data_IF_459863419592
#
_entry.id   IF_459863419592
#
_cell.length_a   1.000
_cell.length_b   1.000
_cell.length_c   1.000
_cell.angle_alpha   90.00
_cell.angle_beta   90.00
_cell.angle_gamma   90.00
#
_symmetry.space_group_name_H-M   'P 1'
#
loop_
_entity.id
_entity.type
_entity.pdbx_description
1 polymer ?
#
# COMPACT_ATOMS: atom_id res chain seq x y z
N UNK A 1 -16.63 -7.33 -16.24
CA UNK A 1 -15.30 -7.01 -15.34
C UNK A 1 -14.47 -6.35 -15.65
N UNK A 2 -14.30 -4.99 -15.73
CA UNK A 2 -13.26 -4.38 -16.61
C UNK A 2 -12.46 -3.67 -15.31
N UNK A 3 -12.14 -4.57 -14.62
CA UNK A 3 -10.42 -4.60 -13.63
C UNK A 3 -9.48 -5.24 -13.60
N UNK A 4 -9.11 -5.96 -14.85
CA UNK A 4 -7.91 -5.94 -15.16
C UNK A 4 -6.42 -5.55 -14.59
N UNK A 5 -6.79 -4.23 -14.48
CA UNK A 5 -5.64 -3.41 -14.51
C UNK A 5 -5.04 -2.82 -12.97
N UNK A 6 -6.68 -2.74 -12.41
CA UNK A 6 -6.32 -2.55 -11.01
C UNK A 6 -5.78 -3.51 -10.11
N UNK A 7 -6.09 -4.96 -10.67
CA UNK A 7 -5.92 -6.63 -10.32
C UNK A 7 -4.18 -6.87 -10.56
N UNK A 8 -3.60 -6.15 -11.82
CA UNK A 8 -2.80 -6.56 -12.49
C UNK A 8 -1.60 -5.45 -11.64
N UNK A 9 -1.94 -4.50 -11.42
CA UNK A 9 -1.35 -2.87 -10.14
C UNK A 9 -1.09 -3.66 -8.69
N UNK A 10 -2.14 -4.87 -8.35
CA UNK A 10 -2.24 -4.79 -7.12
C UNK A 10 -1.01 -5.98 -7.01
N UNK A 11 -1.02 -7.20 -7.96
CA UNK A 11 -0.61 -8.24 -7.96
C UNK A 11 0.97 -7.56 -8.31
N UNK A 12 1.48 -6.71 -8.99
CA UNK A 12 3.11 -5.44 -9.03
C UNK A 12 3.31 -5.32 -7.44
N UNK A 13 2.76 -4.28 -6.69
CA UNK A 13 3.05 -4.59 -5.75
C UNK A 13 3.12 -5.42 -4.43
N UNK A 14 2.50 -6.60 -4.96
CA UNK A 14 2.87 -7.80 -3.68
C UNK A 14 4.24 -8.06 -4.66
N UNK A 15 4.41 -8.43 -5.67
CA UNK A 15 5.85 -8.55 -6.06
C UNK A 15 7.03 -7.97 -6.02
N UNK A 16 7.12 -6.44 -5.72
CA UNK A 16 7.52 -5.07 -5.47
C UNK A 16 7.83 -4.99 -3.78
N UNK A 17 6.50 -5.66 -3.24
CA UNK A 17 6.52 -5.93 -1.54
C UNK A 17 7.45 -7.46 -1.63
N UNK A 18 7.53 -8.76 -2.15
CA UNK A 18 8.71 -9.76 -1.99
C UNK A 18 10.04 -9.42 -2.42
N UNK A 19 10.11 -8.50 -3.26
CA UNK A 19 11.58 -8.62 -3.85
C UNK A 19 12.34 -7.65 -2.51
N UNK A 20 11.40 -6.54 -2.05
CA UNK A 20 11.71 -5.52 -0.92
C UNK A 20 12.11 -6.42 -0.23
N UNK A 21 11.50 -7.43 0.41
CA UNK A 21 11.49 -8.02 1.83
C UNK A 21 12.58 -9.01 1.35
N UNK A 22 13.06 -10.17 0.17
CA UNK A 22 14.31 -10.85 -0.04
C UNK A 22 15.64 -9.87 -0.06
N UNK A 23 15.37 -8.53 -0.33
CA UNK A 23 16.67 -7.43 -0.45
C UNK A 23 16.96 -7.42 1.15
N UNK A 24 15.41 -7.21 2.09
CA UNK A 24 15.89 -6.82 3.48
C UNK A 24 16.76 -8.25 4.26
N UNK A 25 15.84 -9.45 3.99
CA UNK A 25 16.35 -10.42 4.00
C UNK A 25 17.77 -10.88 3.99
N UNK A 26 18.51 -10.45 2.83
CA UNK A 26 20.03 -10.84 2.45
C UNK A 26 20.99 -9.69 3.01
N UNK A 27 20.10 -8.42 3.43
CA UNK A 27 20.95 -7.48 3.80
C UNK A 27 21.32 -7.66 5.65
N UNK A 28 20.20 -8.03 5.90
CA UNK A 28 19.91 -8.43 7.48
C UNK A 28 21.24 -9.04 7.89
N UNK A 29 21.78 -10.10 7.36
CA UNK A 29 23.23 -10.33 8.27
C UNK A 29 24.30 -9.60 8.10
N UNK A 30 24.21 -8.08 7.76
CA UNK A 30 24.66 -6.97 8.58
C UNK A 30 24.12 -6.43 9.60
N UNK A 31 24.61 -6.51 10.86
CA UNK A 31 24.09 -5.93 12.08
C UNK A 31 24.54 -4.66 12.22
N UNK A 32 25.07 -3.91 11.44
CA UNK A 32 25.16 -2.65 11.17
C UNK A 32 23.95 -1.86 10.29
N UNK A 33 23.32 -2.72 9.46
CA UNK A 33 22.74 -2.48 8.24
C UNK A 33 21.41 -1.52 8.73
N UNK A 34 21.84 -0.32 8.01
CA UNK A 34 20.82 0.92 8.20
C UNK A 34 20.86 1.75 9.29
N UNK A 35 21.74 2.00 9.92
CA UNK A 35 21.95 2.50 11.51
C UNK A 35 21.79 1.53 12.32
N UNK A 36 21.50 -0.06 12.47
CA UNK A 36 21.25 -0.97 13.40
C UNK A 36 19.73 -1.60 13.76
N UNK A 37 19.39 -2.32 14.83
CA UNK A 37 18.20 -2.49 14.35
C UNK A 37 17.02 -1.61 15.17
N UNK A 38 17.65 -0.91 15.93
CA UNK A 38 16.66 0.22 16.27
C UNK A 38 16.82 1.51 15.46
N UNK A 39 17.24 1.38 14.30
CA UNK A 39 17.38 2.40 13.54
C UNK A 39 15.62 3.06 13.02
N UNK A 40 15.67 4.32 12.96
CA UNK A 40 14.21 4.39 12.15
C UNK A 40 14.28 4.04 10.73
N UNK A 41 15.36 4.40 10.18
CA UNK A 41 15.22 3.69 8.46
C UNK A 41 14.56 2.62 8.75
N UNK A 42 15.50 1.21 9.10
CA UNK A 42 15.23 -0.02 9.28
C UNK A 42 13.45 -0.29 9.43
N UNK A 43 12.85 0.31 10.89
CA UNK A 43 11.65 0.14 10.73
C UNK A 43 10.75 0.69 9.77
N UNK A 44 10.95 2.11 8.97
CA UNK A 44 10.23 2.34 8.12
C UNK A 44 10.40 1.70 6.73
N UNK A 45 11.20 0.76 5.98
CA UNK A 45 11.34 0.06 5.46
C UNK A 45 10.35 -1.02 5.42
N UNK A 46 11.21 -1.48 7.15
CA UNK A 46 10.03 -3.10 6.90
C UNK A 46 8.86 -2.52 7.20
N UNK A 47 8.22 -1.09 7.47
CA UNK A 47 6.43 -0.72 7.01
C UNK A 47 6.35 -0.73 5.70
N UNK A 48 7.36 -0.22 5.24
CA UNK A 48 6.77 -0.11 3.74
C UNK A 48 6.70 -1.16 2.47
N UNK A 49 7.93 -2.11 3.07
CA UNK A 49 7.60 -3.43 2.26
C UNK A 49 6.27 -4.47 2.69
N UNK A 50 5.37 -4.42 4.14
CA UNK A 50 4.39 -4.80 4.77
C UNK A 50 3.11 -3.97 3.65
N UNK A 51 3.20 -3.29 3.70
CA UNK A 51 2.12 -2.00 3.32
C UNK A 51 2.50 -2.46 1.30
N UNK A 52 3.14 -2.47 0.91
CA UNK A 52 3.14 -3.31 -0.80
C UNK A 52 2.42 -4.42 -0.46
N UNK A 53 2.51 -5.32 0.49
CA UNK A 53 1.97 -6.52 -0.10
C UNK A 53 0.71 -6.29 0.62
N UNK A 54 0.42 -6.04 1.44
CA UNK A 54 -1.15 -5.67 1.83
C UNK A 54 -1.88 -5.03 1.25
N UNK A 55 -1.52 -3.43 0.57
CA UNK A 55 -2.19 -3.00 -0.36
C UNK A 55 -2.16 -3.22 -1.56
N UNK A 56 -0.99 -4.40 -1.75
CA UNK A 56 -1.30 -5.17 -3.04
C UNK A 56 -2.57 -6.16 -3.06
N UNK A 57 -2.61 -6.67 -1.98
CA UNK A 57 -3.50 -7.68 -1.90
C UNK A 57 -5.03 -7.28 -1.53
N UNK A 58 -5.32 -5.87 -0.99
CA UNK A 58 -6.79 -5.16 -0.84
C UNK A 58 -6.94 -5.06 -2.36
N UNK A 59 -5.75 -4.84 -3.67
CA UNK A 59 -6.47 -4.09 -4.52
C UNK A 59 -6.72 -5.30 -5.53
N UNK A 60 -6.26 -7.10 -5.04
CA UNK A 60 -6.71 -7.98 -5.79
C UNK A 60 -8.15 -8.37 -5.30
N UNK A 61 -8.23 -8.44 -3.79
CA UNK A 61 -9.15 -8.75 -3.40
C UNK A 61 -10.78 -7.81 -3.36
N UNK A 62 -10.08 -6.13 -3.38
CA UNK A 62 -11.61 -5.14 -3.36
C UNK A 62 -12.06 -5.82 -5.03
N UNK A 63 -11.82 -6.00 -5.97
CA UNK A 63 -12.74 -6.39 -7.09
C UNK A 63 -13.45 -7.33 -6.95
N UNK A 64 -12.82 -8.59 -5.83
CA UNK A 64 -13.67 -9.79 -5.83
C UNK A 64 -14.85 -9.59 -5.25
N UNK A 65 -14.81 -8.59 -3.51
CA UNK A 65 -15.91 -8.37 -2.65
C UNK A 65 -16.27 -7.29 -3.05
N UNK A 66 -16.70 -6.96 -4.22
CA UNK A 66 -17.92 -5.77 -4.72
C UNK A 66 -19.32 -6.60 -5.06
N UNK A 67 -19.35 -6.60 -4.58
CA UNK A 67 -21.48 -7.47 -4.52
C UNK A 67 -22.02 -6.35 -5.01
N UNK A 68 -23.16 -6.89 -5.81
CA UNK A 68 -24.14 -6.25 -6.61
C UNK A 68 -24.88 -4.88 -5.83
N UNK A 69 -24.61 -4.62 -4.39
CA UNK A 69 -25.23 -3.90 -3.91
C UNK A 69 -24.19 -2.09 -4.00
N UNK A 70 -22.78 -2.49 -4.40
CA UNK A 70 -21.92 -0.83 -4.63
C UNK A 70 -22.39 -0.37 -6.47
N UNK A 71 -23.19 0.79 -6.38
CA UNK A 71 -23.00 1.29 -7.30
C UNK A 71 -21.86 1.15 -8.33
N UNK A 72 -22.21 0.52 -9.85
CA UNK A 72 -21.27 0.48 -10.79
C UNK A 72 -20.08 1.91 -11.10
N UNK A 73 -20.82 2.93 -10.87
CA UNK A 73 -19.99 4.23 -10.86
C UNK A 73 -19.46 4.56 -10.10
N UNK A 74 -19.34 3.95 -8.42
CA UNK A 74 -18.55 4.60 -7.38
C UNK A 74 -17.40 3.36 -7.55
N UNK A 75 -17.27 1.95 -8.02
CA UNK A 75 -16.66 0.90 -7.80
C UNK A 75 -15.02 1.38 -8.72
N UNK A 76 -15.46 1.87 -10.04
CA UNK A 76 -13.71 2.53 -10.14
C UNK A 76 -13.28 3.66 -9.21
N UNK A 77 -13.71 4.99 -8.45
CA UNK A 77 -13.26 5.92 -7.78
C UNK A 77 -12.52 4.84 -6.35
N UNK A 78 -12.99 3.59 -5.86
CA UNK A 78 -13.03 2.95 -4.76
C UNK A 78 -11.60 2.50 -4.78
N UNK A 79 -11.54 1.67 -6.16
CA UNK A 79 -10.37 1.03 -6.90
C UNK A 79 -9.28 2.10 -7.31
N UNK A 80 -9.33 3.04 -7.46
CA UNK A 80 -8.13 4.09 -7.85
C UNK A 80 -7.77 4.30 -6.63
N UNK A 81 -8.74 4.92 -5.13
CA UNK A 81 -7.91 5.60 -4.33
C UNK A 81 -7.32 4.54 -3.25
N UNK A 82 -7.77 3.01 -3.72
CA UNK A 82 -6.87 2.05 -3.25
C UNK A 82 -5.74 1.64 -3.71
N UNK A 83 -5.59 1.38 -5.10
CA UNK A 83 -4.64 1.29 -6.11
C UNK A 83 -3.70 3.08 -5.66
N UNK A 84 -3.79 4.51 -5.36
CA UNK A 84 -2.91 5.38 -4.91
C UNK A 84 -2.76 5.61 -3.85
N UNK A 85 -3.55 4.99 -3.01
CA UNK A 85 -2.59 4.41 -1.44
C UNK A 85 -1.81 3.67 -1.50
N UNK A 86 -2.07 2.52 -2.42
CA UNK A 86 -0.79 1.19 -2.95
C UNK A 86 0.28 1.46 -3.18
N UNK A 87 0.38 2.48 -3.64
CA UNK A 87 1.75 3.00 -4.97
C UNK A 87 2.21 3.91 -4.42
N UNK A 88 1.66 4.68 -3.27
CA UNK A 88 2.12 6.08 -2.65
C UNK A 88 2.58 5.51 -1.19
N UNK A 89 1.94 4.55 -0.75
CA UNK A 89 2.74 4.33 1.11
C UNK A 89 4.20 3.68 0.92
N UNK A 90 4.34 2.97 -0.23
CA UNK A 90 6.23 2.70 -0.12
C UNK A 90 6.68 3.64 -0.47
N UNK A 91 6.97 4.07 -1.48
CA UNK A 91 7.42 5.05 -1.67
C UNK A 91 7.56 6.23 -0.21
N UNK A 92 6.77 6.45 -0.16
CA UNK A 92 6.48 7.19 1.31
C UNK A 92 7.40 6.34 2.26
N UNK A 93 7.12 5.81 2.96
CA UNK A 93 8.18 5.00 3.68
C UNK A 93 9.41 5.21 4.13
N UNK A 94 9.87 4.59 2.32
CA UNK A 94 11.13 4.71 1.96
C UNK A 94 11.90 6.30 1.58
N UNK A 95 10.70 7.58 1.41
CA UNK A 95 11.12 8.73 1.41
C UNK A 95 11.46 9.61 2.83
N UNK A 96 10.51 8.74 3.75
CA UNK A 96 10.67 9.36 5.11
C UNK A 96 11.56 8.58 5.98
N UNK A 97 11.90 7.50 5.30
CA UNK A 97 13.41 6.42 5.90
C UNK A 97 14.66 7.48 6.08
N UNK A 98 14.32 8.43 5.27
CA UNK A 98 15.87 9.27 4.47
C UNK A 98 15.55 10.84 5.11
N UNK A 99 14.70 11.20 4.76
CA UNK A 99 14.72 12.25 5.19
C UNK A 99 13.38 12.74 6.22
N UNK A 100 13.39 13.37 7.35
CA UNK A 100 12.91 13.24 7.98
C UNK A 100 11.38 14.32 7.93
N UNK A 101 11.89 15.62 7.12
CA UNK A 101 11.11 16.85 6.64
C UNK A 101 9.69 16.13 5.55
N UNK A 102 9.94 14.91 5.42
CA UNK A 102 9.04 13.98 4.33
C UNK A 102 7.53 13.39 4.74
N UNK A 103 7.59 13.12 6.23
CA UNK A 103 6.71 13.25 7.13
C UNK A 103 5.64 13.23 6.40
N UNK A 104 5.10 14.59 6.11
CA UNK A 104 3.49 15.15 5.19
C UNK A 104 3.26 14.06 4.15
N UNK A 105 4.25 13.55 3.72
CA UNK A 105 3.94 12.76 2.67
C UNK A 105 3.20 11.51 2.75
N UNK A 106 3.27 10.80 4.02
CA UNK A 106 2.27 9.91 4.82
C UNK A 106 0.94 10.14 4.76
N UNK A 107 0.12 11.89 4.62
CA UNK A 107 -0.87 12.31 4.60
C UNK A 107 -1.76 11.75 3.11
N UNK A 108 -0.68 11.80 2.05
CA UNK A 108 -1.35 11.43 0.63
C UNK A 108 -2.23 10.14 0.95
N UNK A 109 -1.03 9.03 1.31
CA UNK A 109 -1.54 7.48 1.15
C UNK A 109 -2.34 7.21 2.13
N UNK A 110 -2.47 7.75 3.24
CA UNK A 110 -3.76 7.72 4.18
C UNK A 110 -4.83 8.52 3.90
N UNK A 111 -4.44 9.36 3.68
CA UNK A 111 -6.23 10.42 3.66
C UNK A 111 -7.04 9.25 2.38
N UNK A 112 -6.13 8.95 1.19
CA UNK A 112 -6.86 7.97 0.02
C UNK A 112 -7.17 6.55 0.56
N UNK A 113 -6.72 6.13 1.06
CA UNK A 113 -7.54 5.17 2.49
C UNK A 113 -8.30 4.65 2.86
N UNK A 114 -8.20 5.72 3.77
CA UNK A 114 -9.37 6.18 4.49
C UNK A 114 -10.39 6.28 4.12
N UNK A 115 -10.39 7.55 2.95
CA UNK A 115 -11.47 7.76 2.01
C UNK A 115 -11.91 7.00 1.41
N UNK A 116 -11.37 6.07 0.64
CA UNK A 116 -11.60 4.70 0.07
C UNK A 116 -12.23 3.42 0.79
N UNK A 117 -11.97 3.51 2.37
CA UNK A 117 -12.17 2.90 3.18
C UNK A 117 -13.56 3.23 3.51
N UNK A 118 -14.17 4.91 3.98
CA UNK A 118 -14.96 5.09 4.38
C UNK A 118 -16.14 5.00 2.95
N UNK A 119 -15.68 5.49 1.78
CA UNK A 119 -16.87 4.99 0.61
C UNK A 119 -17.13 3.26 0.44
N UNK A 120 -16.17 2.55 0.79
CA UNK A 120 -16.77 1.16 0.92
C UNK A 120 -17.54 0.65 1.57
N UNK A 121 -18.00 1.24 3.09
CA UNK A 121 -18.55 1.13 3.82
C UNK A 121 -19.53 1.71 3.95
N UNK A 122 -19.79 2.67 3.47
CA UNK A 122 -20.86 3.95 3.47
C UNK A 122 -22.17 3.17 2.54
N UNK A 123 -21.15 2.77 1.36
CA UNK A 123 -21.66 2.24 0.32
C UNK A 123 -22.95 0.51 0.97
N UNK A 124 -21.97 0.01 1.41
CA UNK A 124 -22.36 -1.46 1.71
C UNK A 124 -23.42 -1.23 3.30
N UNK A 125 -23.85 -0.20 3.16
CA UNK A 125 -24.69 0.00 4.56
C UNK A 125 -26.53 0.89 4.12
N UNK A 126 -26.29 1.42 2.95
CA UNK A 126 -27.46 1.93 1.74
C UNK A 126 -28.44 1.08 1.29
#
# INVERSE_FOLDING_TARGET
>A
MEFPVFVAAGWGLVVAGFLTGAGMGLLAQREDWLGGYNSRPRRLVRLGHIALVALGALNVVWPLTTTAQIPSSMTPVISGLFLVGGLTMGPACFLTAFVWRARAVFLIPSTALIVGAILATGVSLL
#
